data_IF_935778162432
#
_entry.id   IF_935778162432
#
_cell.length_a   1.000
_cell.length_b   1.000
_cell.length_c   1.000
_cell.angle_alpha   90.00
_cell.angle_beta   90.00
_cell.angle_gamma   90.00
#
_symmetry.space_group_name_H-M   'P 1'
#
loop_
_entity.id
_entity.type
_entity.pdbx_description
1 polymer ?
#
# COMPACT_ATOMS: atom_id res chain seq x y z
N UNK A 1 19.58 -22.73 -25.06
CA UNK A 1 21.00 -22.19 -23.92
C UNK A 1 20.40 -22.78 -22.38
N UNK A 2 20.53 -23.88 -22.10
CA UNK A 2 20.09 -24.25 -20.93
C UNK A 2 20.73 -23.66 -19.92
N UNK A 3 19.93 -23.00 -18.79
CA UNK A 3 20.08 -22.58 -17.41
C UNK A 3 20.30 -23.47 -16.37
N UNK A 4 21.05 -24.40 -16.77
CA UNK A 4 21.05 -25.37 -15.53
C UNK A 4 22.62 -25.27 -14.87
N UNK A 5 22.92 -24.84 -13.65
CA UNK A 5 24.23 -25.20 -13.35
C UNK A 5 24.77 -24.02 -13.33
N UNK A 6 24.45 -23.23 -12.44
CA UNK A 6 25.09 -21.93 -11.45
C UNK A 6 25.05 -22.60 -9.97
N UNK A 7 26.40 -22.91 -10.11
CA UNK A 7 26.48 -23.79 -8.70
C UNK A 7 26.77 -22.32 -7.82
N UNK A 8 25.85 -22.85 -6.31
CA UNK A 8 25.81 -21.48 -5.31
C UNK A 8 27.19 -21.86 -5.01
N UNK A 9 28.08 -20.88 -5.07
CA UNK A 9 29.16 -20.59 -4.43
C UNK A 9 29.58 -20.32 -2.72
N UNK A 10 30.00 -21.76 -1.86
CA UNK A 10 29.73 -21.97 -0.99
C UNK A 10 30.96 -20.37 -0.66
N UNK A 11 31.29 -19.89 0.92
CA UNK A 11 31.88 -19.09 1.41
C UNK A 11 33.40 -19.10 0.87
N UNK A 12 34.03 -18.29 0.59
CA UNK A 12 35.58 -19.15 0.45
C UNK A 12 36.10 -18.83 2.10
N UNK A 13 36.43 -19.76 2.90
CA UNK A 13 36.69 -20.11 4.04
C UNK A 13 38.29 -20.10 4.48
N UNK A 14 39.11 -18.62 3.83
CA UNK A 14 40.43 -18.87 3.97
C UNK A 14 40.71 -18.44 5.21
N UNK A 15 41.33 -19.11 6.10
CA UNK A 15 41.63 -18.30 7.67
C UNK A 15 40.57 -18.70 8.81
N UNK A 16 39.49 -19.64 8.51
CA UNK A 16 38.62 -19.20 9.21
C UNK A 16 38.42 -21.20 9.65
N UNK A 17 38.43 -21.41 11.00
CA UNK A 17 38.28 -22.85 11.63
C UNK A 17 36.99 -23.46 10.57
N UNK A 18 37.16 -24.51 10.79
CA UNK A 18 36.47 -25.64 10.02
C UNK A 18 34.88 -25.27 10.67
N UNK A 19 34.81 -25.33 12.15
CA UNK A 19 33.81 -24.82 12.91
C UNK A 19 33.11 -23.54 12.51
N UNK A 20 34.06 -22.28 12.41
CA UNK A 20 33.55 -21.10 11.76
C UNK A 20 33.04 -21.23 10.27
N UNK A 21 34.00 -21.81 9.05
CA UNK A 21 33.76 -22.00 8.18
C UNK A 21 31.51 -23.24 7.89
N UNK A 22 31.43 -23.82 8.45
CA UNK A 22 30.08 -24.07 9.01
C UNK A 22 28.81 -23.59 9.16
N UNK A 23 29.34 -22.50 10.39
CA UNK A 23 28.28 -21.52 10.95
C UNK A 23 28.06 -20.50 9.62
N UNK A 24 29.11 -20.09 8.99
CA UNK A 24 28.78 -19.11 8.18
C UNK A 24 28.42 -19.39 6.72
N UNK A 25 28.36 -20.59 6.32
CA UNK A 25 27.83 -21.77 5.20
C UNK A 25 26.05 -21.70 6.19
N UNK A 26 25.29 -21.63 7.25
CA UNK A 26 24.67 -22.58 7.67
C UNK A 26 23.66 -20.89 7.80
N UNK A 27 24.60 -20.10 8.15
CA UNK A 27 23.94 -18.44 8.00
C UNK A 27 23.60 -17.92 6.23
N UNK A 28 24.27 -18.05 5.68
CA UNK A 28 23.96 -18.03 3.90
C UNK A 28 23.23 -19.05 3.50
N UNK A 29 22.76 -20.25 3.95
CA UNK A 29 21.93 -21.06 3.68
C UNK A 29 20.65 -20.47 4.39
N UNK A 30 20.34 -19.86 5.35
CA UNK A 30 19.32 -19.48 6.07
C UNK A 30 18.77 -18.23 5.39
N UNK A 31 19.84 -17.60 5.02
CA UNK A 31 19.12 -15.85 4.75
C UNK A 31 19.00 -16.11 3.11
N UNK A 32 19.46 -17.33 2.43
CA UNK A 32 18.86 -17.47 1.18
C UNK A 32 17.35 -17.83 1.60
N UNK A 33 17.35 -19.16 2.09
CA UNK A 33 15.74 -19.53 2.72
C UNK A 33 14.99 -18.11 3.13
N UNK A 34 15.48 -17.46 3.83
CA UNK A 34 14.48 -16.25 4.09
C UNK A 34 14.15 -15.18 3.29
N UNK A 35 15.21 -15.45 1.95
CA UNK A 35 15.19 -14.54 1.11
C UNK A 35 14.22 -15.12 0.07
N UNK A 36 13.90 -16.63 -0.10
CA UNK A 36 13.07 -17.30 -0.84
C UNK A 36 11.85 -17.17 -0.32
N UNK A 37 11.94 -17.83 0.86
CA UNK A 37 10.39 -17.39 1.51
C UNK A 37 9.91 -16.33 1.50
N UNK A 38 10.54 -15.09 1.69
CA UNK A 38 9.74 -13.82 1.45
C UNK A 38 9.56 -13.89 0.36
N UNK A 39 10.29 -14.20 -0.51
CA UNK A 39 9.89 -14.22 -2.33
C UNK A 39 8.77 -15.15 -2.41
N UNK A 40 8.59 -15.75 -2.09
CA UNK A 40 7.40 -17.50 -1.99
C UNK A 40 6.19 -17.04 -1.17
N UNK A 41 6.25 -15.88 -0.29
CA UNK A 41 5.09 -15.64 -0.21
C UNK A 41 4.63 -13.74 -0.57
N UNK A 42 6.04 -13.40 -1.45
CA UNK A 42 5.89 -12.21 -2.61
C UNK A 42 5.19 -12.73 -3.95
N UNK A 43 4.05 -13.10 -3.68
CA UNK A 43 3.10 -13.35 -5.50
C UNK A 43 3.17 -14.65 -5.95
N UNK A 44 2.00 -15.75 -5.62
CA UNK A 44 2.20 -16.44 -6.79
C UNK A 44 1.61 -15.69 -8.25
N UNK A 45 2.94 -16.25 -9.18
CA UNK A 45 2.22 -16.20 -10.59
C UNK A 45 1.53 -15.16 -11.19
N UNK A 46 1.30 -14.27 -12.32
CA UNK A 46 0.34 -14.02 -12.70
C UNK A 46 -1.00 -13.71 -12.20
N UNK A 47 -1.10 -13.17 -10.94
CA UNK A 47 -2.40 -12.50 -10.47
C UNK A 47 -2.65 -11.55 -9.70
N UNK A 48 -1.89 -10.36 -10.72
CA UNK A 48 -2.18 -8.87 -10.70
C UNK A 48 -2.80 -8.55 -12.08
N UNK A 49 -4.12 -7.65 -11.92
CA UNK A 49 -5.13 -6.67 -12.71
C UNK A 49 -4.35 -5.49 -12.50
N UNK A 50 -4.61 -4.66 -13.74
CA UNK A 50 -4.24 -3.49 -13.68
C UNK A 50 -5.57 -2.57 -13.91
N UNK A 51 -6.17 -1.35 -12.85
CA UNK A 51 -7.31 -0.59 -12.71
C UNK A 51 -7.04 0.47 -13.60
N UNK A 52 -7.84 0.88 -14.40
CA UNK A 52 -7.08 2.27 -14.94
C UNK A 52 -8.75 2.80 -15.03
N UNK A 53 -8.58 4.06 -14.46
CA UNK A 53 -9.75 4.92 -14.62
C UNK A 53 -8.99 6.28 -15.16
N UNK A 54 -9.80 6.18 -16.70
CA UNK A 54 -9.22 7.28 -17.53
C UNK A 54 -9.89 9.07 -17.39
N UNK A 55 -10.73 8.13 -16.59
CA UNK A 55 -11.37 10.06 -16.49
C UNK A 55 -10.42 10.93 -15.69
N UNK A 56 -10.10 10.03 -14.50
CA UNK A 56 -8.78 11.14 -13.15
C UNK A 56 -7.90 10.94 -13.82
N UNK A 57 -7.21 9.97 -14.63
CA UNK A 57 -5.57 9.82 -15.05
C UNK A 57 -5.00 9.41 -14.52
N UNK A 58 -5.30 8.34 -14.06
CA UNK A 58 -4.76 6.87 -12.60
C UNK A 58 -4.30 5.79 -13.10
N UNK A 59 -3.77 5.16 -12.46
CA UNK A 59 -3.41 3.39 -12.70
C UNK A 59 -3.32 2.86 -11.23
N UNK A 60 -3.82 1.85 -10.86
CA UNK A 60 -3.81 1.25 -9.70
C UNK A 60 -3.10 -0.56 -10.21
N UNK A 61 -2.92 -1.19 -9.48
CA UNK A 61 -2.28 -2.57 -9.63
C UNK A 61 -3.14 -3.29 -8.21
N UNK A 62 -3.97 -4.46 -9.10
CA UNK A 62 -4.11 -5.23 -7.68
C UNK A 62 -4.40 -6.91 -7.84
N UNK A 63 -5.15 -7.69 -6.79
CA UNK A 63 -4.88 -8.89 -6.89
C UNK A 63 -5.95 -9.05 -8.03
N UNK A 64 -5.75 -10.23 -9.20
CA UNK A 64 -7.07 -10.74 -9.60
C UNK A 64 -8.22 -11.16 -9.56
N UNK A 65 -8.05 -11.55 -7.84
CA UNK A 65 -9.34 -12.09 -7.15
C UNK A 65 -9.98 -10.71 -6.73
N UNK A 66 -9.22 -9.99 -6.54
CA UNK A 66 -10.35 -8.66 -5.87
C UNK A 66 -10.90 -8.44 -6.77
N UNK A 67 -11.80 -7.53 -6.46
CA UNK A 67 -12.75 -6.84 -7.68
C UNK A 67 -12.84 -4.84 -7.38
N UNK A 68 -12.51 -4.58 -8.87
CA UNK A 68 -12.24 -2.98 -8.40
C UNK A 68 -13.47 -2.74 -9.52
N UNK A 69 -14.31 -1.87 -8.81
CA UNK A 69 -15.08 -1.02 -9.21
C UNK A 69 -15.12 1.23 -9.26
N UNK A 70 -15.71 1.46 -10.18
CA UNK A 70 -15.76 2.86 -10.43
C UNK A 70 -17.18 3.33 -10.25
N UNK A 71 -17.14 4.30 -9.29
CA UNK A 71 -17.83 4.81 -8.93
C UNK A 71 -18.68 6.51 -9.15
N UNK A 72 -18.69 6.51 -9.98
CA UNK A 72 -19.27 8.22 -10.51
C UNK A 72 -20.40 9.25 -9.74
N UNK A 73 -20.72 8.54 -8.83
CA UNK A 73 -22.04 9.14 -8.39
C UNK A 73 -21.54 9.62 -7.08
N UNK A 74 -20.77 9.43 -6.51
CA UNK A 74 -20.40 9.70 -4.99
C UNK A 74 -19.01 10.10 -4.71
N UNK A 75 -19.14 10.87 -3.60
CA UNK A 75 -17.43 11.53 -3.27
C UNK A 75 -16.56 10.27 -3.15
N UNK A 76 -16.94 8.58 -3.01
CA UNK A 76 -15.73 7.75 -3.49
C UNK A 76 -15.52 7.50 -5.16
N UNK A 77 -14.60 7.60 -5.52
CA UNK A 77 -14.68 7.47 -7.37
C UNK A 77 -14.56 6.11 -7.87
N UNK A 78 -13.55 5.27 -7.18
CA UNK A 78 -13.29 4.00 -7.45
C UNK A 78 -13.50 2.98 -5.98
N UNK A 79 -13.60 1.68 -6.14
CA UNK A 79 -13.35 0.66 -5.06
C UNK A 79 -12.65 -0.38 -5.49
N UNK A 80 -11.58 -0.83 -5.08
CA UNK A 80 -10.38 -1.97 -4.87
C UNK A 80 -10.80 -3.12 -3.68
N UNK A 81 -11.61 -3.88 -3.91
CA UNK A 81 -11.55 -4.82 -2.34
C UNK A 81 -11.67 -5.93 -2.75
N UNK A 82 -11.03 -7.00 -1.87
CA UNK A 82 -11.45 -8.53 -1.93
C UNK A 82 -12.97 -8.81 -1.86
N UNK A 83 -13.43 -10.16 -2.65
CA UNK A 83 -14.70 -10.42 -2.57
C UNK A 83 -15.97 -10.54 -1.49
N UNK A 84 -15.25 -10.76 -0.70
CA UNK A 84 -15.90 -10.95 0.58
C UNK A 84 -16.04 -8.97 1.24
N UNK A 85 -15.79 -8.20 0.50
CA UNK A 85 -15.62 -7.04 1.18
C UNK A 85 -14.70 -6.66 2.57
N UNK A 86 -14.33 -7.73 3.23
CA UNK A 86 -13.28 -7.62 4.35
C UNK A 86 -11.93 -7.11 4.12
N UNK A 87 -11.35 -6.39 3.11
CA UNK A 87 -10.27 -5.92 2.74
C UNK A 87 -10.23 -4.85 1.56
N UNK A 88 -9.76 -3.90 1.67
CA UNK A 88 -9.97 -2.67 -0.12
C UNK A 88 -9.52 -1.77 0.59
N UNK A 89 -9.69 -0.71 -0.44
CA UNK A 89 -8.82 0.36 -1.02
C UNK A 89 -10.34 1.45 -1.67
N UNK A 90 -10.48 2.46 -1.14
CA UNK A 90 -11.44 3.44 -1.50
C UNK A 90 -10.64 4.56 -2.32
N UNK A 91 -10.70 5.39 -3.38
CA UNK A 91 -10.14 5.87 -3.88
C UNK A 91 -10.94 7.56 -4.20
N UNK A 92 -10.86 8.31 -3.55
CA UNK A 92 -11.47 9.62 -3.36
C UNK A 92 -10.50 10.74 -4.09
N UNK A 93 -11.08 12.22 -4.18
CA UNK A 93 -9.93 13.09 -4.95
C UNK A 93 -10.78 14.44 -3.59
N UNK A 94 -10.21 15.40 -3.45
CA UNK A 94 -10.64 16.17 -2.98
C UNK A 94 -10.27 17.97 -3.18
N UNK A 95 -10.17 19.15 -3.16
CA UNK A 95 -9.94 20.27 -2.79
C UNK A 95 -9.66 20.30 -1.86
N UNK A 96 -7.99 21.25 -1.54
CA UNK A 96 -8.10 21.83 -0.12
C UNK A 96 -7.04 23.50 -0.30
N UNK A 97 -8.38 24.17 -0.94
CA UNK A 97 -7.46 25.01 -1.07
C UNK A 97 -7.44 25.98 -0.09
N UNK A 98 -7.04 27.44 0.11
CA UNK A 98 -6.79 28.00 1.10
C UNK A 98 -6.26 27.75 2.60
N UNK A 99 -5.62 26.57 2.40
CA UNK A 99 -4.86 25.76 3.43
C UNK A 99 -3.52 25.67 3.03
N UNK A 100 -2.11 25.43 4.17
CA UNK A 100 -1.25 24.61 4.53
C UNK A 100 -1.63 23.41 3.80
N UNK A 101 -0.20 22.92 2.66
CA UNK A 101 -0.37 21.11 3.11
C UNK A 101 -0.89 20.37 4.61
N UNK A 102 0.36 20.99 5.63
CA UNK A 102 -0.34 20.30 6.66
C UNK A 102 -1.45 20.93 7.85
N UNK A 103 -2.10 21.99 7.73
CA UNK A 103 -3.28 22.96 7.95
C UNK A 103 -4.28 21.48 7.63
N UNK A 104 -3.69 21.04 6.08
CA UNK A 104 -5.34 20.19 5.52
C UNK A 104 -5.07 19.08 6.15
N UNK A 105 -3.78 18.56 6.21
CA UNK A 105 -3.85 17.07 6.84
C UNK A 105 -4.56 17.15 8.55
N UNK A 106 -4.06 18.37 9.40
CA UNK A 106 -4.57 18.16 10.11
C UNK A 106 -6.25 18.04 10.58
N UNK A 107 -6.81 18.75 9.48
CA UNK A 107 -8.14 18.91 9.29
C UNK A 107 -8.74 17.57 8.94
N UNK A 108 -7.90 17.49 8.33
CA UNK A 108 -8.39 16.05 7.77
C UNK A 108 -8.58 15.07 8.86
N UNK A 109 -7.47 14.88 9.34
CA UNK A 109 -7.38 13.86 10.25
C UNK A 109 -8.32 13.94 11.46
N UNK A 110 -8.37 15.21 11.83
CA UNK A 110 -9.88 15.66 13.27
C UNK A 110 -10.73 15.43 12.76
N UNK A 111 -11.71 15.23 11.41
CA UNK A 111 -12.36 15.07 10.52
C UNK A 111 -12.76 13.36 10.50
N UNK A 112 -11.81 12.78 10.39
CA UNK A 112 -12.03 11.57 10.31
C UNK A 112 -12.13 10.87 11.89
N UNK A 113 -11.47 10.98 12.38
CA UNK A 113 -11.53 10.84 13.76
C UNK A 113 -12.91 11.13 14.64
N UNK A 114 -13.28 12.19 14.67
CA UNK A 114 -14.58 12.16 14.97
C UNK A 114 -15.57 11.95 14.25
N UNK A 115 -15.81 11.60 12.89
CA UNK A 115 -17.01 11.15 11.82
C UNK A 115 -16.72 9.49 12.51
N UNK A 116 -15.69 9.09 12.70
CA UNK A 116 -15.47 7.36 12.85
C UNK A 116 -15.04 6.84 14.22
N UNK A 117 -15.08 8.14 15.24
CA UNK A 117 -14.60 8.12 16.65
C UNK A 117 -13.14 6.66 16.56
N UNK A 118 -12.54 7.09 15.74
CA UNK A 118 -11.00 6.68 15.63
C UNK A 118 -10.16 7.46 15.41
N UNK A 119 -9.28 7.36 16.73
CA UNK A 119 -8.41 7.91 17.28
C UNK A 119 -7.37 8.00 16.55
N UNK A 120 -6.08 9.31 16.02
CA UNK A 120 -5.21 9.04 15.13
C UNK A 120 -4.21 8.61 16.01
N UNK A 121 -4.06 7.03 15.31
CA UNK A 121 -2.56 6.45 16.22
C UNK A 121 -1.18 7.14 15.51
N UNK A 122 -0.64 7.31 14.38
CA UNK A 122 0.09 7.79 13.52
C UNK A 122 0.08 8.47 12.15
N UNK A 123 0.71 9.77 12.08
CA UNK A 123 1.09 10.25 10.91
C UNK A 123 2.60 10.48 10.34
N UNK A 124 2.77 9.60 9.14
CA UNK A 124 4.20 9.65 8.24
C UNK A 124 3.79 10.69 7.63
N UNK A 125 4.73 11.64 7.21
CA UNK A 125 4.95 11.98 5.76
C UNK A 125 6.13 11.82 5.03
N UNK A 126 5.93 11.67 3.71
CA UNK A 126 6.84 10.65 2.74
C UNK A 126 6.92 11.70 0.83
N UNK A 127 7.26 11.05 0.37
CA UNK A 127 7.19 11.90 -0.96
C UNK A 127 7.15 10.70 -2.05
N UNK A 128 6.01 11.05 -3.06
CA UNK A 128 5.65 10.01 -3.80
C UNK A 128 5.67 10.91 -5.53
N UNK A 129 6.54 10.42 -6.14
CA UNK A 129 6.61 10.65 -7.68
C UNK A 129 6.88 12.85 -7.48
N UNK A 130 7.66 12.65 -6.38
CA UNK A 130 8.04 14.17 -6.24
C UNK A 130 6.69 15.64 -5.37
N UNK A 131 5.43 14.36 -5.14
CA UNK A 131 4.54 14.89 -4.37
C UNK A 131 4.54 14.74 -2.94
N UNK A 132 4.02 15.73 -1.95
CA UNK A 132 4.04 15.63 -0.52
C UNK A 132 2.82 14.71 -0.37
N UNK A 133 3.35 13.34 0.03
CA UNK A 133 2.34 12.29 0.51
C UNK A 133 2.49 12.12 2.39
N UNK A 134 1.02 12.15 2.73
CA UNK A 134 0.67 11.61 4.16
C UNK A 134 0.41 9.89 4.12
N UNK A 135 0.88 9.31 5.36
CA UNK A 135 0.03 7.91 5.76
C UNK A 135 -0.38 8.34 7.07
N UNK A 136 -1.56 8.06 7.25
CA UNK A 136 -2.60 8.76 8.61
C UNK A 136 -3.20 6.69 8.77
N UNK A 137 -2.22 6.36 9.97
CA UNK A 137 -3.54 5.19 10.61
C UNK A 137 -3.99 5.82 11.88
N UNK A 138 -5.11 5.16 11.82
CA UNK A 138 -6.18 5.22 12.89
C UNK A 138 -6.14 3.81 13.88
N UNK A 139 -6.64 4.67 14.99
CA UNK A 139 -6.74 3.47 15.37
C UNK A 139 -8.59 2.98 16.10
N UNK A 140 -8.94 1.95 14.77
CA UNK A 140 -10.17 1.65 14.97
C UNK A 140 -10.74 0.46 15.44
N UNK A 141 -10.14 0.47 16.57
CA UNK A 141 -11.17 -0.84 17.63
C UNK A 141 -12.38 -0.77 18.08
N UNK A 142 -12.48 1.05 18.01
CA UNK A 142 -14.06 1.49 18.40
C UNK A 142 -15.07 0.98 17.54
N UNK A 143 -14.72 1.15 15.71
CA UNK A 143 -15.33 0.58 14.92
C UNK A 143 -15.43 -0.77 14.87
N UNK A 144 -14.34 -1.48 14.46
CA UNK A 144 -14.64 -2.79 14.43
C UNK A 144 -13.50 -3.50 15.51
N UNK A 145 -13.58 -4.23 16.05
CA UNK A 145 -12.58 -4.98 16.83
C UNK A 145 -11.36 -5.90 15.91
N UNK A 146 -10.04 -4.85 15.64
CA UNK A 146 -8.63 -5.62 14.95
C UNK A 146 -9.11 -5.22 13.18
N UNK A 147 -9.78 -4.14 13.15
CA UNK A 147 -9.57 -3.57 12.03
C UNK A 147 -8.86 -2.26 11.84
N UNK A 148 -8.06 -2.59 10.64
CA UNK A 148 -6.69 -1.55 10.44
C UNK A 148 -7.39 -0.71 9.44
N UNK A 149 -7.53 0.83 9.79
CA UNK A 149 -7.85 1.64 9.22
C UNK A 149 -6.41 3.00 8.46
N UNK A 150 -6.33 2.70 7.71
CA UNK A 150 -5.06 3.55 7.00
C UNK A 150 -6.11 4.42 5.53
N UNK A 151 -5.24 5.32 6.17
CA UNK A 151 -5.24 6.79 4.65
C UNK A 151 -4.17 7.04 4.22
N UNK A 152 -3.85 6.87 2.94
CA UNK A 152 -3.03 8.03 2.04
C UNK A 152 -3.23 9.52 1.50
N UNK A 153 -2.63 10.31 1.43
CA UNK A 153 -3.13 11.59 0.83
C UNK A 153 -1.97 11.70 0.08
N UNK A 154 -2.11 11.82 -1.27
CA UNK A 154 -0.54 12.49 -1.92
C UNK A 154 -1.75 14.10 -2.79
N UNK A 155 -0.80 14.66 -2.13
CA UNK A 155 -1.29 16.51 -2.20
C UNK A 155 -0.23 17.08 -3.51
N UNK A 156 -1.18 17.42 -4.44
CA UNK A 156 -0.64 18.47 -5.33
C UNK A 156 -0.94 19.55 -5.49
N UNK A 157 -0.15 20.35 -4.69
CA UNK A 157 -0.06 21.91 -4.29
C UNK A 157 -0.26 22.86 -5.17
N UNK A 158 0.24 22.89 -6.15
CA UNK A 158 -0.06 23.95 -7.34
C UNK A 158 -1.88 23.34 -8.20
N UNK A 159 -2.06 22.43 -8.25
CA UNK A 159 -3.54 22.15 -8.16
C UNK A 159 -4.47 22.37 -7.22
N UNK A 160 -3.95 22.71 -5.81
CA UNK A 160 -4.96 22.70 -4.82
C UNK A 160 -5.76 20.94 -4.59
N UNK A 161 -5.16 19.69 -5.16
CA UNK A 161 -5.93 18.64 -5.09
C UNK A 161 -5.65 18.02 -3.88
N UNK A 162 -6.01 17.03 -3.27
CA UNK A 162 -5.46 15.86 -2.26
C UNK A 162 -6.24 14.83 -2.94
N UNK A 163 -5.53 13.89 -3.35
CA UNK A 163 -5.68 12.31 -3.80
C UNK A 163 -5.47 11.38 -2.82
N UNK A 164 -6.90 10.78 -2.87
CA UNK A 164 -6.97 9.82 -0.96
C UNK A 164 -7.25 8.75 -1.47
N UNK A 165 -6.36 7.41 -0.66
CA UNK A 165 -6.41 5.75 -0.98
C UNK A 165 -6.82 5.77 0.86
N UNK A 166 -8.27 5.53 0.78
CA UNK A 166 -8.75 4.97 2.16
C UNK A 166 -8.44 3.66 2.57
N UNK A 167 -8.06 2.96 2.74
CA UNK A 167 -7.62 1.14 3.35
C UNK A 167 -8.13 0.60 3.99
N UNK A 168 -8.91 -0.20 4.44
CA UNK A 168 -9.54 -0.85 5.57
C UNK A 168 -9.27 -2.24 5.74
N UNK A 169 -9.00 -2.96 6.71
CA UNK A 169 -9.01 -4.29 6.62
C UNK A 169 -9.54 -4.85 7.73
N UNK A 170 -9.83 -6.29 8.16
CA UNK A 170 -10.52 -7.08 9.08
C UNK A 170 -9.55 -8.34 9.56
N UNK A 171 -8.54 -8.10 10.55
CA UNK A 171 -7.04 -9.11 10.47
C UNK A 171 -7.61 -10.34 11.30
N UNK A 172 -8.91 -10.69 11.93
CA UNK A 172 -9.12 -12.10 12.13
C UNK A 172 -9.87 -12.77 10.81
N UNK A 173 -10.28 -12.00 9.82
CA UNK A 173 -11.15 -12.57 8.71
C UNK A 173 -10.21 -12.46 7.22
N UNK A 174 -9.14 -11.67 7.16
CA UNK A 174 -8.30 -11.43 6.23
C UNK A 174 -6.61 -10.79 6.27
N UNK A 175 -5.94 -11.42 6.99
CA UNK A 175 -4.53 -11.30 7.55
C UNK A 175 -3.70 -10.91 6.39
N UNK A 176 -3.89 -12.01 5.45
CA UNK A 176 -2.97 -12.10 3.93
C UNK A 176 -3.17 -10.97 3.48
N UNK A 177 -4.68 -10.69 3.42
CA UNK A 177 -5.14 -9.78 2.58
C UNK A 177 -5.16 -7.99 2.71
N UNK A 178 -4.74 -8.08 4.24
CA UNK A 178 -4.36 -7.01 5.14
C UNK A 178 -2.86 -6.41 4.64
N UNK A 179 -2.08 -7.52 4.28
CA UNK A 179 -0.73 -7.22 3.82
C UNK A 179 -0.84 -6.77 2.33
N UNK A 180 -1.85 -7.30 1.57
CA UNK A 180 -1.84 -6.80 0.03
C UNK A 180 -2.32 -5.74 -0.29
N UNK A 181 -3.09 -5.11 1.12
CA UNK A 181 -3.63 -3.05 0.68
C UNK A 181 -2.53 -2.56 0.44
N UNK A 182 -0.87 -2.92 0.86
CA UNK A 182 -0.01 -1.76 0.84
C UNK A 182 0.42 -1.58 -0.53
N UNK A 183 0.60 -2.98 -1.00
CA UNK A 183 0.87 -3.25 -2.61
C UNK A 183 -0.27 -2.33 -3.54
N UNK A 184 -1.43 -2.53 -3.20
CA UNK A 184 -2.84 -2.10 -4.07
C UNK A 184 -2.36 -0.21 -3.93
N UNK A 185 -1.84 0.08 -2.46
CA UNK A 185 -1.75 1.79 -2.51
C UNK A 185 -0.08 2.04 -3.69
N UNK A 186 0.64 1.40 -2.69
CA UNK A 186 2.06 1.53 -3.32
C UNK A 186 2.54 1.59 -5.16
N UNK A 187 0.97 0.57 -5.45
CA UNK A 187 1.07 0.53 -6.93
C UNK A 187 0.55 1.85 -7.35
N UNK A 188 -0.33 2.58 -7.02
CA UNK A 188 -1.11 3.52 -7.96
C UNK A 188 -0.45 4.85 -8.09
N UNK A 189 -0.45 5.41 -9.31
CA UNK A 189 0.36 5.67 -10.26
C UNK A 189 -0.62 6.32 -11.17
N UNK A 190 -0.26 8.17 -11.23
CA UNK A 190 -0.77 9.37 -11.82
C UNK A 190 -0.35 9.87 -12.84
N UNK A 191 -0.61 9.22 -14.22
CA UNK A 191 -0.27 9.22 -15.31
C UNK A 191 -0.47 10.61 -15.91
N UNK A 192 -1.56 11.10 -15.80
CA UNK A 192 -2.46 12.13 -15.72
C UNK A 192 -2.64 12.97 -15.41
N UNK A 193 -2.03 14.05 -14.78
CA UNK A 193 -2.04 14.90 -13.69
C UNK A 193 -3.81 16.10 -13.92
N UNK A 194 -3.49 16.47 -15.11
CA UNK A 194 -4.14 17.51 -15.48
C UNK A 194 -5.98 16.93 -15.29
N UNK A 195 -5.95 15.66 -15.30
CA UNK A 195 -7.34 15.02 -14.95
C UNK A 195 -7.57 15.04 -13.91
N UNK A 196 -6.81 15.44 -12.94
CA UNK A 196 -7.13 15.48 -11.26
C UNK A 196 -8.06 16.49 -11.14
N UNK A 197 -9.36 16.11 -10.85
CA UNK A 197 -10.93 17.22 -10.55
C UNK A 197 -11.43 16.83 -9.25
N UNK A 198 -11.58 16.70 -8.32
CA UNK A 198 -12.55 17.03 -7.23
C UNK A 198 -14.14 16.97 -8.03
N UNK A 199 -15.07 15.88 -7.44
CA UNK A 199 -16.39 15.67 -8.60
C UNK A 199 -17.09 16.53 -8.13
#
# INVERSE_FOLDING_TARGET
MDISKEPQRLADCKGVSDFGCRILNMIKIISFFAALLISHNVFPNNDVRIFNDKEYGYLAKYPANWIAKINRSGRVIADIANRSNTAGVNIRIYRFKGFSERSYIDRYADKVQKQLNAPVKDVDRSFIDSQVAYDIYFDADGLRKDYKLHHRIILFSDMNIAFVLQSGCLLREAVDDCQTIEFVMDSVWIYNRSKLRAP
#
